data_IF_243259874615
#
_entry.id   IF_243259874615
#
_cell.length_a   1.000
_cell.length_b   1.000
_cell.length_c   1.000
_cell.angle_alpha   90.00
_cell.angle_beta   90.00
_cell.angle_gamma   90.00
#
_symmetry.space_group_name_H-M   'P 1'
#
loop_
_entity.id
_entity.type
_entity.pdbx_description
1 polymer ?
#
# COMPACT_ATOMS: atom_id res chain seq x y z
N UNK A 1 9.25 16.06 -6.90
CA UNK A 1 10.12 14.71 -6.55
C UNK A 1 11.57 14.75 -7.41
N UNK A 2 12.48 13.94 -6.67
CA UNK A 2 13.62 13.88 -7.91
C UNK A 2 13.70 13.23 -9.29
N UNK A 3 12.57 12.23 -9.30
CA UNK A 3 12.36 11.44 -10.05
C UNK A 3 11.67 12.90 -11.85
N UNK A 4 11.05 13.62 -11.04
CA UNK A 4 10.38 14.85 -12.38
C UNK A 4 11.63 15.67 -12.65
N UNK A 5 12.54 15.56 -11.61
CA UNK A 5 14.20 16.81 -12.06
C UNK A 5 15.30 15.56 -12.92
N UNK A 6 15.12 14.69 -13.08
CA UNK A 6 15.52 13.60 -13.73
C UNK A 6 15.31 12.91 -14.76
N UNK A 7 14.22 12.90 -15.31
CA UNK A 7 13.60 11.92 -15.71
C UNK A 7 13.41 10.82 -15.07
N UNK A 8 12.60 10.34 -15.53
CA UNK A 8 11.74 8.21 -14.56
C UNK A 8 12.73 7.31 -15.65
N UNK A 9 13.06 7.77 -17.00
CA UNK A 9 14.47 6.59 -17.15
C UNK A 9 16.16 6.51 -16.75
N UNK A 10 16.36 7.52 -15.61
CA UNK A 10 17.08 7.79 -15.62
C UNK A 10 17.37 6.95 -13.76
N UNK A 11 17.23 5.99 -13.84
CA UNK A 11 17.51 4.88 -12.28
C UNK A 11 18.50 5.49 -12.07
N UNK A 12 19.79 5.23 -12.14
CA UNK A 12 21.27 5.06 -11.47
C UNK A 12 21.16 6.58 -10.93
N UNK A 13 20.71 7.82 -11.66
CA UNK A 13 21.01 9.28 -11.28
C UNK A 13 19.96 9.74 -10.42
N UNK A 14 18.76 8.55 -10.42
CA UNK A 14 17.76 9.25 -9.55
C UNK A 14 17.90 8.89 -8.02
N UNK A 15 18.89 7.89 -8.21
CA UNK A 15 19.12 6.88 -7.34
C UNK A 15 20.27 7.47 -6.26
N UNK A 16 21.33 7.78 -7.04
CA UNK A 16 22.44 8.33 -6.86
C UNK A 16 22.33 10.21 -5.92
N UNK A 17 21.43 11.08 -6.45
CA UNK A 17 20.82 11.69 -6.41
C UNK A 17 19.81 11.79 -4.93
N UNK A 18 18.87 10.88 -4.82
CA UNK A 18 18.24 10.54 -3.55
C UNK A 18 19.57 9.94 -1.93
N UNK A 19 20.72 8.85 -2.75
CA UNK A 19 21.84 8.94 -1.64
C UNK A 19 22.13 10.03 -1.03
N UNK A 20 22.67 11.21 -2.47
CA UNK A 20 23.64 12.18 -2.02
C UNK A 20 22.16 13.21 -1.24
N UNK A 21 21.06 13.41 -1.77
CA UNK A 21 20.05 14.19 -0.83
C UNK A 21 20.07 13.23 0.79
N UNK A 22 20.00 12.54 0.94
CA UNK A 22 19.47 11.60 2.32
C UNK A 22 20.79 12.09 2.78
N UNK A 23 21.82 11.44 2.49
CA UNK A 23 23.29 12.15 3.27
C UNK A 23 23.50 13.26 3.44
N UNK A 24 23.09 14.39 3.38
CA UNK A 24 23.45 15.82 3.35
C UNK A 24 22.81 16.26 4.43
N UNK A 25 24.57 16.52 5.15
CA UNK A 25 24.74 17.59 6.67
C UNK A 25 23.61 18.19 6.69
N UNK A 26 23.19 19.32 6.28
CA UNK A 26 22.04 20.34 6.09
C UNK A 26 20.72 19.58 6.69
N UNK A 27 20.54 18.63 6.01
CA UNK A 27 18.53 18.13 6.43
C UNK A 27 18.78 17.72 8.14
N UNK A 28 19.71 17.81 8.88
CA UNK A 28 19.78 17.86 10.42
C UNK A 28 18.66 17.08 11.74
N UNK A 29 17.61 17.35 11.57
CA UNK A 29 16.20 16.55 12.59
C UNK A 29 15.21 16.33 10.64
N UNK A 30 15.46 16.74 10.02
CA UNK A 30 14.04 16.43 8.85
C UNK A 30 14.58 15.24 8.50
N UNK A 31 15.76 14.68 9.20
CA UNK A 31 15.87 13.19 8.70
C UNK A 31 15.29 12.15 8.51
N UNK A 32 14.29 12.33 9.58
CA UNK A 32 13.19 10.82 10.00
C UNK A 32 12.09 11.53 8.77
N UNK A 33 12.32 11.91 8.08
CA UNK A 33 10.82 12.12 7.15
C UNK A 33 11.15 12.17 5.54
N UNK A 34 12.61 11.19 6.15
CA UNK A 34 13.36 10.57 4.39
C UNK A 34 13.14 8.95 4.52
N UNK A 35 12.18 8.21 3.52
CA UNK A 35 12.12 7.02 2.98
C UNK A 35 13.43 6.47 2.93
N UNK A 36 13.73 4.96 4.03
CA UNK A 36 14.93 4.53 3.59
C UNK A 36 14.82 3.63 2.06
N UNK A 37 14.21 3.51 1.61
CA UNK A 37 13.76 2.26 0.48
C UNK A 37 12.76 3.36 -1.12
N UNK A 38 13.54 2.76 -1.84
CA UNK A 38 12.61 3.40 -3.20
C UNK A 38 12.41 2.11 -3.69
N UNK A 39 10.95 1.93 -4.31
CA UNK A 39 11.03 0.75 -5.05
C UNK A 39 10.56 1.09 -7.07
N UNK A 40 11.07 0.65 -7.67
CA UNK A 40 10.59 1.24 -9.34
C UNK A 40 10.21 0.19 -9.77
N UNK A 41 9.32 0.35 -9.78
CA UNK A 41 8.01 -1.24 -11.18
C UNK A 41 8.47 -0.72 -12.30
N UNK A 42 8.49 -1.33 -13.50
CA UNK A 42 8.31 -0.95 -14.88
C UNK A 42 7.72 -2.69 -15.63
N UNK A 43 6.99 -2.33 -16.75
CA UNK A 43 7.32 -3.67 -17.59
C UNK A 43 8.54 -3.19 -18.66
N UNK A 44 8.68 -4.37 -19.00
CA UNK A 44 9.74 -4.71 -20.43
C UNK A 44 9.86 -3.59 -20.71
N UNK A 45 9.25 -2.89 -21.60
CA UNK A 45 9.49 -1.72 -22.71
C UNK A 45 8.50 -0.49 -22.11
N UNK A 46 8.21 -0.55 -20.57
CA UNK A 46 7.48 0.72 -20.44
C UNK A 46 7.95 1.97 -20.01
N UNK A 47 7.34 2.85 -18.95
CA UNK A 47 7.77 3.89 -18.10
C UNK A 47 8.28 2.92 -16.57
N UNK A 48 9.60 3.81 -16.10
CA UNK A 48 9.21 3.47 -14.51
C UNK A 48 8.70 4.49 -14.05
N UNK A 49 8.45 3.35 -12.58
CA UNK A 49 7.45 4.24 -11.31
C UNK A 49 7.64 4.17 -10.15
N UNK A 50 8.10 5.03 -9.89
CA UNK A 50 9.36 5.16 -8.23
C UNK A 50 8.18 5.38 -7.51
N UNK A 51 8.57 4.45 -6.04
CA UNK A 51 7.23 4.72 -4.48
C UNK A 51 8.52 4.61 -4.01
N UNK A 52 8.65 5.02 -2.30
CA UNK A 52 9.20 5.49 -1.48
C UNK A 52 8.32 4.39 -0.45
N UNK A 53 9.38 4.05 0.34
CA UNK A 53 8.82 3.55 1.55
C UNK A 53 8.31 4.31 2.52
N UNK A 54 7.48 3.75 3.64
CA UNK A 54 6.58 5.34 4.41
C UNK A 54 7.82 5.55 5.56
N UNK A 55 8.00 7.14 5.35
CA UNK A 55 9.41 7.75 6.57
C UNK A 55 8.35 8.63 7.77
N UNK A 56 8.08 8.06 8.76
CA UNK A 56 7.12 8.81 9.44
C UNK A 56 8.31 8.29 11.20
N UNK A 57 8.07 9.27 12.26
CA UNK A 57 8.46 8.93 13.32
C UNK A 57 7.85 8.09 14.19
N UNK A 58 7.71 6.54 14.60
CA UNK A 58 6.43 6.10 15.23
C UNK A 58 5.32 5.22 14.82
N UNK A 59 5.14 4.17 15.48
CA UNK A 59 3.91 3.76 14.82
C UNK A 59 2.86 4.28 14.41
N UNK A 60 2.62 5.29 15.68
CA UNK A 60 1.11 6.23 15.41
C UNK A 60 1.19 6.86 13.85
N UNK A 61 2.18 7.67 13.43
CA UNK A 61 1.94 8.14 12.21
C UNK A 61 2.30 7.32 10.91
N UNK A 62 3.05 6.67 10.82
CA UNK A 62 3.10 5.16 9.81
C UNK A 62 1.96 5.10 9.68
N UNK A 63 0.95 4.45 10.25
CA UNK A 63 -0.38 3.89 10.54
C UNK A 63 -1.45 5.06 9.68
N UNK A 64 -1.54 6.11 10.50
CA UNK A 64 -2.09 7.33 9.58
C UNK A 64 -1.80 7.35 8.43
N UNK A 65 -0.48 7.54 8.05
CA UNK A 65 -0.42 7.40 6.62
C UNK A 65 -0.66 6.14 5.35
N UNK A 66 -0.65 5.01 6.11
CA UNK A 66 -1.35 4.28 5.57
C UNK A 66 -2.64 4.10 5.28
N UNK A 67 -3.15 4.00 6.52
CA UNK A 67 -4.90 4.17 6.40
C UNK A 67 -5.07 5.58 5.18
N UNK A 68 -4.60 6.94 5.46
CA UNK A 68 -4.94 7.68 4.12
C UNK A 68 -4.27 7.32 2.86
N UNK A 69 -3.72 6.09 2.70
CA UNK A 69 -2.88 6.29 1.64
C UNK A 69 -3.94 5.43 0.31
N UNK A 70 -4.66 4.57 1.52
CA UNK A 70 -5.65 3.09 1.25
C UNK A 70 -6.35 4.16 0.96
N UNK A 71 -7.69 5.11 1.42
CA UNK A 71 -8.81 5.79 1.14
C UNK A 71 -8.07 6.88 0.26
N UNK A 72 -7.54 7.48 0.00
CA UNK A 72 -7.54 8.39 -0.87
C UNK A 72 -6.17 8.97 -2.10
N UNK A 73 -5.17 7.78 -1.80
CA UNK A 73 -4.02 8.24 -2.86
C UNK A 73 -3.73 6.89 -3.12
N UNK A 74 -3.61 5.76 -2.67
CA UNK A 74 -3.34 4.69 -3.49
C UNK A 74 -4.46 4.10 -4.74
N UNK A 75 -3.81 3.39 -5.46
CA UNK A 75 -4.23 3.00 -7.00
C UNK A 75 -5.25 1.35 -6.11
N UNK A 76 -7.38 1.88 -6.23
CA UNK A 76 -7.53 0.71 -5.71
C UNK A 76 -7.34 -0.72 -5.47
N UNK A 77 -6.55 -1.30 -6.72
CA UNK A 77 -6.40 -2.57 -6.16
C UNK A 77 -4.88 -2.90 -5.15
N UNK A 78 -4.25 -1.89 -5.29
CA UNK A 78 -3.05 -1.61 -4.18
C UNK A 78 -3.73 -1.73 -2.71
N UNK A 79 -4.74 -0.54 -2.68
CA UNK A 79 -5.32 0.06 -1.68
C UNK A 79 -6.17 -1.35 -0.78
N UNK A 80 -6.76 -2.18 -2.11
CA UNK A 80 -7.62 -3.57 -1.63
C UNK A 80 -6.62 -4.62 -1.31
N UNK A 81 -5.29 -4.69 -1.78
CA UNK A 81 -4.71 -5.55 -1.10
C UNK A 81 -4.06 -5.27 0.18
N UNK A 82 -3.72 -3.89 0.61
CA UNK A 82 -3.17 -3.88 1.48
C UNK A 82 -4.40 -3.77 2.82
N UNK A 83 -5.72 -3.12 2.53
CA UNK A 83 -6.72 -3.71 3.02
C UNK A 83 -7.39 -5.05 3.69
N UNK A 84 -6.84 -6.04 3.00
CA UNK A 84 -6.88 -7.42 3.32
C UNK A 84 -6.43 -7.90 4.46
N UNK A 85 -5.23 -7.53 4.65
CA UNK A 85 -4.62 -7.45 6.25
C UNK A 85 -4.73 -6.12 7.23
N UNK A 86 -4.41 -5.02 6.66
CA UNK A 86 -4.75 -3.95 7.35
C UNK A 86 -6.68 -3.30 7.65
N UNK A 87 -6.18 -3.00 9.03
CA UNK A 87 -5.82 -2.21 9.91
C UNK A 87 -4.96 -3.32 11.19
N UNK A 88 -5.42 -4.45 10.80
CA UNK A 88 -4.99 -5.24 12.10
C UNK A 88 -4.18 -6.10 11.20
N UNK A 89 -3.29 -7.35 11.46
CA UNK A 89 -2.38 -8.07 11.01
C UNK A 89 -3.04 -9.61 10.45
N UNK A 90 -4.26 -10.11 10.73
CA UNK A 90 -4.86 -10.86 9.99
C UNK A 90 -5.63 -10.60 8.64
N UNK A 91 -5.39 -11.95 7.98
CA UNK A 91 -6.54 -11.74 6.42
C UNK A 91 -7.79 -11.13 7.06
N UNK A 92 -8.38 -10.79 6.44
CA UNK A 92 -9.98 -10.64 6.34
C UNK A 92 -10.53 -11.40 5.87
N UNK A 93 -11.42 -12.21 6.69
CA UNK A 93 -12.27 -13.27 6.25
C UNK A 93 -13.29 -13.23 4.87
N UNK A 94 -13.41 -11.76 4.78
CA UNK A 94 -14.84 -11.60 4.14
C UNK A 94 -14.53 -10.91 2.76
N UNK A 95 -12.82 -10.22 3.16
CA UNK A 95 -12.62 -9.70 2.06
C UNK A 95 -10.76 -10.03 1.04
N UNK A 96 -10.98 -10.35 0.23
CA UNK A 96 -9.30 -10.55 -0.40
C UNK A 96 -9.01 -9.99 -1.45
N UNK A 97 -8.61 -8.84 -1.48
CA UNK A 97 -7.74 -8.01 -2.32
C UNK A 97 -6.74 -7.98 -2.64
N UNK A 98 -5.99 -9.02 -2.11
CA UNK A 98 -4.38 -9.29 -2.52
C UNK A 98 -4.96 -9.64 -4.07
N UNK A 99 -3.39 -8.81 -4.93
CA UNK A 99 -3.05 -8.87 -6.18
C UNK A 99 -2.00 -10.23 -6.48
N UNK A 100 -1.99 -11.00 -7.90
CA UNK A 100 -0.54 -10.95 -8.57
C UNK A 100 0.11 -10.56 -9.79
N UNK A 101 1.37 -10.00 -9.73
CA UNK A 101 1.25 -9.34 -10.87
C UNK A 101 1.52 -10.46 -12.27
N UNK A 102 1.63 -9.67 -12.85
CA UNK A 102 1.99 -10.10 -14.60
C UNK A 102 3.49 -10.61 -14.39
N UNK A 103 3.92 -11.90 -14.97
CA UNK A 103 5.42 -12.23 -14.99
C UNK A 103 6.06 -10.88 -15.76
N UNK A 104 5.40 -10.57 -16.80
CA UNK A 104 6.18 -8.93 -17.25
C UNK A 104 6.37 -8.21 -16.54
N UNK A 105 5.65 -7.15 -15.35
CA UNK A 105 6.18 -6.84 -14.16
C UNK A 105 7.46 -6.82 -13.17
N UNK A 106 7.91 -5.89 -12.60
CA UNK A 106 9.16 -5.45 -12.12
C UNK A 106 8.71 -4.56 -11.40
N UNK A 107 9.01 -4.80 -9.65
CA UNK A 107 9.20 -4.07 -8.89
C UNK A 107 10.47 -4.75 -8.34
N UNK A 108 11.56 -3.73 -8.31
CA UNK A 108 13.08 -3.78 -7.20
C UNK A 108 13.07 -2.65 -6.53
N UNK A 109 12.85 -3.26 -5.07
CA UNK A 109 13.63 -2.03 -4.00
C UNK A 109 14.84 -2.02 -4.10
N UNK A 110 15.11 -0.91 -3.50
CA UNK A 110 16.59 -0.31 -3.46
C UNK A 110 17.09 0.24 -1.83
N UNK A 111 17.58 -0.08 -1.22
CA UNK A 111 18.04 0.94 -0.24
C UNK A 111 18.74 2.06 -0.24
N UNK A 112 18.21 2.99 -0.02
CA UNK A 112 18.50 4.58 -0.08
C UNK A 112 19.84 4.90 0.11
N UNK A 113 20.36 4.60 1.14
CA UNK A 113 21.80 5.01 1.71
C UNK A 113 22.42 4.05 1.09
N UNK A 114 22.59 2.72 0.36
CA UNK A 114 23.55 2.19 0.36
C UNK A 114 23.74 1.48 -1.56
N UNK A 115 22.47 1.82 -2.43
CA UNK A 115 21.65 1.42 -3.61
C UNK A 115 21.37 -0.06 -3.77
N UNK A 116 21.94 -0.72 -2.67
CA UNK A 116 21.59 -2.23 -2.65
C UNK A 116 20.18 -2.59 -2.81
N UNK A 117 19.96 -3.54 -3.55
CA UNK A 117 19.11 -4.52 -4.02
C UNK A 117 18.75 -4.96 -2.71
N UNK A 118 16.96 -5.19 -2.22
CA UNK A 118 16.21 -5.18 -1.55
C UNK A 118 15.18 -6.14 -1.95
N UNK A 119 15.39 -7.37 -1.38
CA UNK A 119 14.27 -8.89 -1.70
C UNK A 119 12.73 -8.21 -1.07
N UNK A 120 11.59 -8.60 -2.09
CA UNK A 120 10.43 -8.63 -1.46
C UNK A 120 10.61 -9.18 -0.06
N UNK A 121 10.03 -7.92 0.51
CA UNK A 121 9.20 -8.71 2.17
C UNK A 121 8.52 -9.96 2.47
N UNK A 122 8.59 -10.42 3.19
CA UNK A 122 6.78 -11.69 3.35
C UNK A 122 5.43 -10.89 2.98
N UNK A 123 4.81 -9.39 3.66
CA UNK A 123 4.25 -8.77 3.67
C UNK A 123 4.30 -8.46 2.00
N UNK A 124 5.05 -7.85 1.39
CA UNK A 124 4.56 -7.70 -0.07
C UNK A 124 4.60 -8.64 -0.67
N UNK A 125 4.82 -10.10 -0.31
CA UNK A 125 4.60 -11.38 -1.33
C UNK A 125 2.89 -11.55 -0.72
N UNK A 126 2.70 -11.70 0.32
CA UNK A 126 1.55 -11.33 0.86
C UNK A 126 0.29 -10.79 -0.27
N UNK A 127 0.67 -9.64 -0.33
CA UNK A 127 -0.32 -8.22 -1.14
C UNK A 127 -0.10 -8.74 -2.11
N UNK A 128 1.01 -8.76 -2.53
CA UNK A 128 1.32 -8.56 -4.29
C UNK A 128 1.82 -9.16 -5.50
N UNK A 129 2.00 -10.87 -4.95
CA UNK A 129 2.58 -12.01 -5.13
C UNK A 129 3.80 -11.99 -5.61
N UNK A 130 4.65 -10.62 -4.80
CA UNK A 130 6.46 -11.05 -5.49
C UNK A 130 6.97 -12.14 -5.10
N UNK A 131 7.80 -12.62 -5.72
CA UNK A 131 8.55 -14.15 -5.69
C UNK A 131 9.65 -13.29 -4.21
N UNK A 132 10.23 -14.10 -3.50
CA UNK A 132 11.09 -13.86 -2.46
C UNK A 132 11.70 -15.10 -2.00
N UNK A 133 12.86 -14.85 -0.99
CA UNK A 133 12.74 -16.20 -0.34
C UNK A 133 13.11 -15.53 1.43
N UNK A 134 12.86 -14.34 1.06
CA UNK A 134 12.87 -13.34 2.53
C UNK A 134 11.32 -13.39 3.88
N UNK A 135 12.16 -13.50 5.25
CA UNK A 135 10.76 -14.08 5.82
C UNK A 135 10.17 -13.08 6.67
N UNK A 136 10.78 -11.54 6.21
CA UNK A 136 10.90 -10.52 7.17
C UNK A 136 9.89 -9.94 7.04
N UNK A 137 9.41 -9.81 8.40
CA UNK A 137 7.36 -9.33 7.73
C UNK A 137 7.64 -7.49 8.39
N UNK A 138 6.90 -7.00 7.48
CA UNK A 138 7.22 -5.17 8.05
C UNK A 138 5.59 -5.31 7.86
N UNK A 139 4.91 -4.03 8.40
CA UNK A 139 3.80 -3.81 8.50
C UNK A 139 3.24 -3.73 7.18
N UNK A 140 1.78 -4.08 6.89
CA UNK A 140 1.27 -4.18 5.42
C UNK A 140 0.96 -2.92 4.73
N UNK A 141 1.72 -2.23 3.52
CA UNK A 141 1.46 -1.04 2.98
C UNK A 141 2.79 -0.12 3.42
N UNK A 142 3.82 -0.82 3.92
CA UNK A 142 4.48 0.79 4.66
C UNK A 142 5.86 0.55 3.43
N UNK A 143 6.20 -0.58 2.83
CA UNK A 143 7.23 -0.84 2.19
C UNK A 143 7.18 0.10 0.59
N UNK A 144 7.81 0.07 -0.22
CA UNK A 144 7.85 0.89 -1.16
C UNK A 144 7.10 0.85 -2.23
N UNK A 145 6.84 -0.63 -2.80
CA UNK A 145 6.43 -1.42 -3.31
C UNK A 145 4.84 -0.91 -3.62
N UNK A 146 3.91 -0.62 -2.70
CA UNK A 146 2.72 -0.06 -2.68
C UNK A 146 2.64 1.51 -3.26
N UNK A 147 3.34 2.17 -2.96
CA UNK A 147 3.44 3.26 -4.05
C UNK A 147 3.79 3.16 -5.06
N UNK A 148 5.15 2.84 -5.67
CA UNK A 148 5.52 2.31 -6.93
C UNK A 148 4.33 1.45 -7.89
N UNK A 149 3.83 0.35 -7.48
CA UNK A 149 2.98 -0.84 -7.93
C UNK A 149 1.70 0.49 -8.25
N UNK A 150 0.87 1.60 -7.09
CA UNK A 150 0.11 2.41 -7.29
C UNK A 150 -0.18 3.37 -8.25
N UNK A 151 1.26 3.75 -8.55
CA UNK A 151 1.87 4.70 -9.80
C UNK A 151 2.00 4.06 -10.90
N UNK A 152 2.27 2.71 -11.45
CA UNK A 152 2.00 1.81 -12.32
C UNK A 152 0.45 1.46 -12.55
N UNK A 153 -0.21 1.05 -12.08
CA UNK A 153 -1.53 0.89 -11.97
C UNK A 153 -2.44 2.02 -12.44
N UNK A 154 -2.17 3.38 -11.71
CA UNK A 154 -2.90 4.14 -12.51
C UNK A 154 -2.46 4.94 -13.59
N UNK A 155 -1.22 4.32 -14.06
CA UNK A 155 -0.77 5.12 -15.80
C UNK A 155 -0.69 3.72 -16.56
N UNK A 156 -0.45 2.86 -16.37
CA UNK A 156 -0.86 1.52 -17.30
C UNK A 156 -2.06 0.40 -17.06
N UNK A 157 -3.34 1.42 -16.88
CA UNK A 157 -4.05 0.42 -17.43
C UNK A 157 -4.42 -0.93 -17.91
N UNK A 158 -3.80 -1.14 -18.67
CA UNK A 158 -3.59 -2.66 -19.41
C UNK A 158 -2.84 -3.84 -18.66
N UNK A 159 -1.86 -3.33 -17.87
CA UNK A 159 -1.40 -3.75 -16.51
C UNK A 159 -2.06 -4.37 -15.41
N UNK A 160 -3.02 -3.16 -15.23
CA UNK A 160 -4.12 -3.50 -14.24
C UNK A 160 -5.20 -4.41 -14.48
N UNK A 161 -5.22 -4.62 -16.07
CA UNK A 161 -6.71 -5.75 -16.72
C UNK A 161 -5.83 -7.02 -16.43
N UNK A 162 -4.59 -7.32 -16.51
CA UNK A 162 -3.96 -8.61 -16.74
C UNK A 162 -3.71 -8.51 -15.07
N UNK A 163 -3.87 -8.05 -13.93
CA UNK A 163 -3.88 -8.25 -12.44
C UNK A 163 -5.03 -9.29 -12.64
N UNK A 164 -3.91 -10.95 -11.57
CA UNK A 164 -4.97 -12.06 -10.87
C UNK A 164 -5.14 -11.60 -9.72
N UNK A 165 -6.69 -11.66 -9.55
CA UNK A 165 -7.24 -11.11 -8.22
C UNK A 165 -8.49 -11.77 -8.01
N UNK A 166 -8.74 -12.53 -6.82
CA UNK A 166 -10.20 -12.72 -6.10
C UNK A 166 -11.44 -12.12 -6.75
N UNK A 167 -12.04 -12.56 -7.33
CA UNK A 167 -13.89 -11.76 -7.23
C UNK A 167 -14.07 -11.08 -6.10
N UNK A 168 -14.45 -10.10 -5.92
CA UNK A 168 -14.61 -9.56 -4.36
C UNK A 168 -16.47 -8.74 -4.59
N UNK A 169 -17.27 -9.04 -3.58
CA UNK A 169 -17.99 -8.17 -3.60
C UNK A 169 -17.98 -6.92 -3.12
N UNK A 170 -18.59 -5.82 -3.80
CA UNK A 170 -18.63 -4.59 -3.51
C UNK A 170 -18.87 -4.30 -2.37
N UNK A 171 -19.95 -4.95 -1.73
CA UNK A 171 -20.39 -4.64 -0.24
C UNK A 171 -18.99 -5.37 0.73
N UNK A 172 -18.40 -5.82 1.12
CA UNK A 172 -16.79 -6.82 1.08
C UNK A 172 -15.95 -5.58 0.95
N UNK A 173 -15.87 -5.17 -0.41
CA UNK A 173 -14.90 -3.79 -0.20
C UNK A 173 -14.86 -2.78 0.35
N UNK A 174 -16.34 -2.06 0.42
CA UNK A 174 -17.01 -0.94 1.86
C UNK A 174 -17.07 -1.01 2.61
N UNK A 175 -16.93 -2.30 3.02
CA UNK A 175 -16.73 -2.70 4.77
C UNK A 175 -15.45 -2.47 4.87
N UNK A 176 -14.45 -3.05 3.98
CA UNK A 176 -12.67 -3.01 4.60
C UNK A 176 -12.29 -1.50 4.58
N UNK A 177 -13.13 -0.51 3.60
CA UNK A 177 -12.86 0.93 3.36
C UNK A 177 -13.60 1.81 4.53
N UNK A 178 -14.68 1.04 5.31
CA UNK A 178 -15.16 1.45 6.34
C UNK A 178 -13.88 1.20 7.63
N UNK A 179 -13.72 -0.12 7.77
CA UNK A 179 -13.17 -0.15 8.53
C UNK A 179 -11.85 0.61 9.00
N UNK A 180 -11.04 0.92 7.92
CA UNK A 180 -9.69 1.28 7.75
C UNK A 180 -9.89 2.86 8.15
N UNK A 181 -11.24 3.39 7.67
CA UNK A 181 -12.19 4.97 7.58
C UNK A 181 -12.02 5.08 9.48
N UNK A 182 -12.81 3.66 9.77
CA UNK A 182 -12.57 3.85 11.62
C UNK A 182 -11.57 4.23 12.24
N UNK A 183 -10.28 3.22 11.53
CA UNK A 183 -8.95 3.21 12.55
C UNK A 183 -8.51 4.51 12.05
N UNK A 184 -8.50 5.01 11.12
CA UNK A 184 -7.92 6.20 10.89
C UNK A 184 -8.52 7.29 11.52
N UNK A 185 -9.79 7.44 11.55
CA UNK A 185 -10.23 8.50 12.80
C UNK A 185 -10.20 8.32 14.13
N UNK A 186 -9.80 6.84 14.35
CA UNK A 186 -9.75 6.59 15.88
C UNK A 186 -8.41 6.95 16.02
N UNK A 187 -7.00 6.64 15.42
CA UNK A 187 -5.85 7.63 15.14
C UNK A 187 -5.49 8.73 15.45
N UNK A 188 -6.58 8.98 14.24
CA UNK A 188 -6.85 11.36 14.68
C UNK A 188 -7.46 11.63 16.03
N UNK A 189 -7.70 11.21 16.86
CA UNK A 189 -8.53 11.13 18.19
C UNK A 189 -9.97 12.15 17.72
N UNK A 190 -10.41 11.62 16.38
CA UNK A 190 -11.86 11.76 16.10
C UNK A 190 -12.66 11.02 15.94
N UNK A 191 -13.21 10.08 16.90
CA UNK A 191 -14.04 8.86 16.74
C UNK A 191 -15.11 9.61 16.44
N UNK A 192 -15.70 10.43 17.12
CA UNK A 192 -16.94 11.18 16.85
C UNK A 192 -17.43 11.25 15.53
N UNK A 193 -17.32 11.90 14.78
CA UNK A 193 -17.34 11.77 13.63
C UNK A 193 -17.71 10.14 12.40
N UNK A 194 -17.67 9.27 13.26
CA UNK A 194 -17.78 8.16 12.65
C UNK A 194 -19.55 8.05 13.24
N UNK A 195 -20.27 7.72 12.55
CA UNK A 195 -21.29 7.32 12.32
C UNK A 195 -21.76 6.04 11.51
N UNK A 196 -21.44 4.59 12.76
CA UNK A 196 -21.71 3.18 12.29
C UNK A 196 -22.66 3.29 11.51
N UNK A 197 -22.95 2.68 10.13
CA UNK A 197 -23.92 1.82 9.70
C UNK A 197 -25.30 1.41 10.58
N UNK A 198 -26.33 1.92 10.46
CA UNK A 198 -27.05 1.30 11.33
C UNK A 198 -27.30 0.03 11.03
N UNK A 199 -27.53 -1.16 11.92
CA UNK A 199 -27.38 -2.60 11.78
C UNK A 199 -29.24 -2.70 11.26
N UNK A 200 -29.16 -3.18 10.00
CA UNK A 200 -30.60 -4.01 9.67
C UNK A 200 -30.98 -4.59 10.23
N UNK A 201 -32.17 -4.11 10.97
CA UNK A 201 -33.35 -4.76 11.76
C UNK A 201 -33.39 -5.84 11.21
N UNK A 202 -33.10 -7.15 11.75
CA UNK A 202 -33.41 -8.70 11.10
C UNK A 202 -35.00 -8.34 11.68
N UNK A 203 -35.86 -8.51 10.80
CA UNK A 203 -37.13 -9.13 10.97
C UNK A 203 -37.14 -10.08 11.98
N UNK A 204 -37.61 -9.94 13.05
CA UNK A 204 -37.94 -11.09 13.19
C UNK A 204 -39.45 -11.61 12.86
N UNK A 205 -39.32 -12.69 12.51
CA UNK A 205 -40.50 -13.40 12.33
C UNK A 205 -41.48 -13.70 12.99
N UNK A 206 -42.79 -12.93 13.08
CA UNK A 206 -43.76 -13.37 14.13
C UNK A 206 -44.35 -14.94 13.52
N UNK A 207 -43.84 -15.77 14.94
CA UNK A 207 -44.99 -17.06 14.57
C UNK A 207 -45.68 -16.98 15.06
N UNK A 208 -46.90 -16.87 14.14
CA UNK A 208 -48.70 -17.27 14.47
C UNK A 208 -48.76 -18.32 14.74
N UNK A 209 -49.18 -18.64 16.42
CA UNK A 209 -49.79 -19.91 16.94
C UNK A 209 -50.96 -19.64 16.42
N UNK A 210 -51.83 -20.72 15.66
CA UNK A 210 -52.94 -21.19 15.55
C UNK A 210 -53.37 -22.00 16.63
N UNK A 211 -54.10 -21.98 17.01
CA UNK A 211 -55.07 -22.48 18.12
C UNK A 211 -56.12 -23.47 17.40
#
# INVERSE_FOLDING_TARGET
MIVHLKGEQNEEVIKENLRAFKNNPRLGKGKHLLSSTVCVSHTQNGKRYYGVSMSANGKKPVKIIIAASCLSYWDNDVAGAVMTYYPDKTKNKSFDGTITLPPYVSCQAFTISTGDRKDPCKSCKDLFGLSSEENKEWSYGNCAEAESLSNLFKNEPTVKEQLQRKSVRDKDRKNAEESVTVHLLKLLGKPEFYTPPMPVQKKRRSTCNVI
#
